data_IF_206626370411
#
_entry.id   IF_206626370411
#
_cell.length_a   1.000
_cell.length_b   1.000
_cell.length_c   1.000
_cell.angle_alpha   90.00
_cell.angle_beta   90.00
_cell.angle_gamma   90.00
#
_symmetry.space_group_name_H-M   'P 1'
#
loop_
_entity.id
_entity.type
_entity.pdbx_description
1 polymer ?
#
# COMPACT_ATOMS: atom_id res chain seq x y z
N UNK A 1 39.59 -6.32 -63.27
CA UNK A 1 39.83 -4.84 -62.78
C UNK A 1 40.49 -4.90 -61.15
N UNK A 2 41.80 -4.20 -61.28
CA UNK A 2 42.08 -3.38 -60.30
C UNK A 2 42.76 -4.58 -58.69
N UNK A 3 43.76 -5.11 -58.54
CA UNK A 3 45.06 -4.46 -58.09
C UNK A 3 45.04 -4.24 -56.73
N UNK A 4 46.12 -3.97 -55.42
CA UNK A 4 47.04 -5.25 -55.56
C UNK A 4 46.93 -5.78 -54.42
N UNK A 5 47.89 -7.14 -53.55
CA UNK A 5 49.65 -6.70 -54.02
C UNK A 5 50.07 -6.15 -52.63
N UNK A 6 51.06 -6.71 -51.82
CA UNK A 6 52.26 -6.64 -51.14
C UNK A 6 52.40 -5.82 -49.67
N UNK A 7 52.62 -6.53 -48.75
CA UNK A 7 53.58 -6.59 -48.13
C UNK A 7 54.09 -5.51 -46.68
N UNK A 8 54.28 -5.72 -45.41
CA UNK A 8 55.81 -5.98 -45.36
C UNK A 8 55.96 -6.17 -43.80
N UNK A 9 56.79 -7.54 -43.48
CA UNK A 9 57.54 -7.06 -41.90
C UNK A 9 57.25 -6.61 -40.65
N UNK A 10 57.62 -8.24 -39.70
CA UNK A 10 57.77 -7.86 -38.23
C UNK A 10 59.02 -7.31 -38.15
N UNK A 11 58.96 -6.69 -36.45
CA UNK A 11 60.06 -6.83 -35.54
C UNK A 11 60.91 -5.79 -35.18
N UNK A 12 61.26 -5.49 -33.82
CA UNK A 12 62.42 -4.99 -32.72
C UNK A 12 62.49 -3.70 -32.43
N UNK A 13 61.76 -3.27 -31.54
CA UNK A 13 62.70 -2.77 -29.79
C UNK A 13 64.04 -1.56 -30.42
N UNK A 14 64.13 -0.61 -29.48
CA UNK A 14 64.99 -0.82 -28.36
C UNK A 14 65.20 0.57 -27.83
N UNK A 15 64.69 0.84 -26.45
CA UNK A 15 65.31 2.23 -25.67
C UNK A 15 64.63 3.52 -25.90
N UNK A 16 64.97 4.73 -25.48
CA UNK A 16 65.31 4.73 -23.92
C UNK A 16 64.31 5.32 -22.76
N UNK A 17 64.52 5.35 -21.98
CA UNK A 17 64.09 5.99 -20.09
C UNK A 17 65.25 7.55 -20.01
N UNK A 18 64.90 8.07 -18.68
CA UNK A 18 63.76 8.33 -17.95
C UNK A 18 63.99 9.91 -17.97
N UNK A 19 63.09 10.47 -17.41
CA UNK A 19 62.99 11.99 -16.57
C UNK A 19 61.97 11.79 -15.68
N UNK A 20 62.38 12.01 -14.54
CA UNK A 20 61.74 12.55 -13.52
C UNK A 20 61.22 14.30 -13.15
N UNK A 21 60.35 14.50 -12.27
CA UNK A 21 59.97 15.45 -11.72
C UNK A 21 58.23 15.44 -10.90
N UNK A 22 58.04 16.24 -9.66
CA UNK A 22 56.66 16.14 -9.16
C UNK A 22 55.41 17.30 -9.79
N UNK A 23 54.32 16.91 -9.34
CA UNK A 23 53.63 18.39 -8.99
C UNK A 23 52.67 17.31 -8.10
N UNK A 24 51.62 18.33 -6.98
CA UNK A 24 50.62 17.86 -6.47
C UNK A 24 49.55 18.16 -7.11
N UNK A 25 48.17 17.72 -6.24
CA UNK A 25 47.21 18.12 -5.98
C UNK A 25 45.54 17.24 -6.45
N UNK A 26 44.89 16.96 -5.46
CA UNK A 26 43.60 16.65 -4.95
C UNK A 26 42.39 16.11 -6.25
N UNK A 27 42.37 15.07 -5.88
CA UNK A 27 40.83 14.68 -5.79
C UNK A 27 40.30 13.65 -5.16
N UNK A 28 39.05 14.15 -3.98
CA UNK A 28 38.49 13.82 -3.03
C UNK A 28 37.50 12.64 -3.42
N UNK A 29 38.46 11.70 -2.67
CA UNK A 29 37.73 9.70 -2.98
C UNK A 29 36.40 10.18 -1.96
N UNK A 30 35.23 11.17 -2.54
CA UNK A 30 33.56 10.72 -1.89
C UNK A 30 33.09 8.92 -1.95
N UNK A 31 33.69 8.47 -1.33
CA UNK A 31 32.88 6.82 -1.39
C UNK A 31 31.05 7.18 -1.34
N UNK A 32 30.72 7.54 -2.30
CA UNK A 32 29.05 7.81 -2.33
C UNK A 32 28.75 6.51 -2.27
N UNK A 33 27.71 5.96 -0.56
CA UNK A 33 27.23 4.99 -0.82
C UNK A 33 26.00 5.88 -0.88
N UNK A 34 25.75 4.87 -2.39
CA UNK A 34 24.32 4.68 -2.72
C UNK A 34 22.86 4.30 -1.97
N UNK A 35 22.24 5.43 -1.17
CA UNK A 35 21.22 4.70 -0.41
C UNK A 35 20.20 4.16 -1.45
N UNK A 36 20.19 3.37 -1.85
CA UNK A 36 18.82 2.38 -2.61
C UNK A 36 17.59 2.95 -1.66
N UNK A 37 17.02 3.73 -1.93
CA UNK A 37 15.48 4.11 -1.51
C UNK A 37 14.70 3.06 -1.96
N UNK A 38 15.15 1.66 -1.45
CA UNK A 38 13.64 0.41 -1.83
C UNK A 38 12.60 1.24 -1.01
N UNK A 39 11.98 1.92 -1.77
CA UNK A 39 10.06 1.91 -2.10
C UNK A 39 9.59 0.92 -1.14
N UNK A 40 9.51 0.61 0.29
CA UNK A 40 8.97 -0.50 0.55
C UNK A 40 6.94 0.23 0.43
N UNK A 41 6.60 -0.48 -0.57
CA UNK A 41 5.35 -0.84 -1.00
C UNK A 41 4.43 -1.31 -0.01
N UNK A 42 4.34 0.15 1.05
CA UNK A 42 3.14 0.41 2.34
C UNK A 42 2.08 0.27 1.39
N UNK A 43 0.89 -0.77 1.57
CA UNK A 43 -0.25 -0.34 1.08
C UNK A 43 -0.86 0.84 1.59
N UNK A 44 -1.04 2.02 0.66
CA UNK A 44 -1.74 3.12 1.87
C UNK A 44 -2.93 2.88 2.18
N UNK A 45 -3.58 3.08 3.43
CA UNK A 45 -4.61 2.91 3.70
C UNK A 45 -5.70 4.29 4.13
N UNK A 46 -7.03 4.00 3.35
CA UNK A 46 -7.87 5.14 3.06
C UNK A 46 -8.65 4.77 4.30
N UNK A 47 -9.43 6.39 4.49
CA UNK A 47 -10.73 6.09 5.43
C UNK A 47 -11.99 6.97 5.47
N UNK A 48 -12.77 6.81 5.66
CA UNK A 48 -14.45 7.24 5.20
C UNK A 48 -14.80 8.16 6.44
N UNK A 49 -15.67 8.95 6.25
CA UNK A 49 -16.04 9.96 7.08
C UNK A 49 -17.16 9.01 7.99
N UNK A 50 -17.10 7.72 8.09
CA UNK A 50 -17.58 6.41 9.04
C UNK A 50 -16.93 5.41 9.67
N UNK A 51 -16.04 5.91 9.60
CA UNK A 51 -14.80 5.36 10.38
C UNK A 51 -14.38 3.95 9.70
N UNK A 52 -15.29 3.24 8.32
CA UNK A 52 -14.57 2.13 7.68
C UNK A 52 -12.94 2.35 7.10
N UNK A 53 -11.79 1.46 6.22
CA UNK A 53 -11.01 1.83 6.25
C UNK A 53 -10.89 0.73 4.77
N UNK A 54 -10.06 1.70 3.64
CA UNK A 54 -9.90 0.24 2.82
C UNK A 54 -8.45 0.49 2.50
N UNK A 55 -7.68 -0.62 2.64
CA UNK A 55 -6.49 -0.63 1.63
C UNK A 55 -6.21 -1.34 0.63
N UNK A 56 -5.29 -0.24 0.00
CA UNK A 56 -5.31 -0.81 -1.90
C UNK A 56 -4.31 -1.29 -2.42
N UNK A 57 -4.65 -2.73 -2.79
CA UNK A 57 -3.20 -3.59 -2.64
C UNK A 57 -3.43 -4.15 -4.47
N UNK A 58 -3.42 -3.21 -5.60
CA UNK A 58 -3.28 -3.12 -7.15
C UNK A 58 -4.64 -2.91 -7.55
N UNK A 59 -5.36 -3.87 -7.74
CA UNK A 59 -6.78 -4.06 -8.15
C UNK A 59 -7.97 -3.92 -6.55
N UNK A 60 -7.61 -4.75 -6.12
CA UNK A 60 -8.00 -5.27 -4.87
C UNK A 60 -7.82 -3.77 -3.77
N UNK A 61 -9.37 -3.94 -2.92
CA UNK A 61 -9.61 -3.51 -1.39
C UNK A 61 -9.73 -4.57 -0.96
N UNK A 62 -9.04 -4.14 0.36
CA UNK A 62 -9.23 -4.91 1.83
C UNK A 62 -9.96 -3.82 2.81
N UNK A 63 -11.38 -4.00 3.04
CA UNK A 63 -12.13 -3.69 4.00
C UNK A 63 -11.58 -3.73 5.48
N UNK A 64 -12.26 -2.80 6.39
CA UNK A 64 -12.72 -3.05 7.51
C UNK A 64 -13.17 -1.60 8.25
N UNK A 65 -12.70 -1.94 9.38
CA UNK A 65 -13.33 -0.58 10.64
C UNK A 65 -12.34 -0.26 11.43
N UNK A 66 -12.16 0.93 11.81
CA UNK A 66 -11.04 1.63 12.43
C UNK A 66 -11.06 1.22 13.68
N UNK A 67 -10.17 1.24 14.33
CA UNK A 67 -10.00 1.16 16.12
C UNK A 67 -10.86 2.39 16.40
N UNK A 68 -11.08 3.52 16.34
CA UNK A 68 -12.21 4.16 17.08
C UNK A 68 -13.79 3.11 16.88
N UNK A 69 -13.66 2.92 15.26
CA UNK A 69 -15.14 2.42 15.47
C UNK A 69 -15.46 1.13 16.17
N UNK A 70 -14.50 0.55 16.24
CA UNK A 70 -14.67 -0.94 17.56
C UNK A 70 -14.80 -0.78 18.85
N UNK A 71 -14.12 1.09 19.05
CA UNK A 71 -14.10 1.20 20.89
C UNK A 71 -15.38 1.74 20.76
N UNK A 72 -16.11 2.81 19.88
CA UNK A 72 -17.57 3.59 19.78
C UNK A 72 -18.67 2.02 19.89
N UNK A 73 -18.32 1.19 19.16
CA UNK A 73 -19.00 -0.32 19.15
C UNK A 73 -19.31 -0.44 20.76
N UNK A 74 -17.85 -1.18 21.05
CA UNK A 74 -17.57 -2.13 22.26
C UNK A 74 -17.63 -3.48 21.82
N UNK A 75 -17.65 -4.54 22.73
CA UNK A 75 -17.04 -5.79 22.36
C UNK A 75 -18.64 -6.41 21.31
N UNK A 76 -17.61 -6.72 20.05
CA UNK A 76 -18.81 -7.21 19.14
C UNK A 76 -18.95 -8.37 18.90
N UNK A 77 -20.37 -8.72 19.38
CA UNK A 77 -20.92 -10.15 19.25
C UNK A 77 -21.61 -10.87 17.88
N UNK A 78 -21.73 -9.79 16.58
CA UNK A 78 -21.94 -10.34 15.64
C UNK A 78 -21.64 -9.52 14.79
N UNK A 79 -21.62 -9.65 13.37
CA UNK A 79 -20.85 -9.84 12.30
C UNK A 79 -21.99 -10.08 10.83
N UNK A 80 -22.49 -9.01 10.33
CA UNK A 80 -23.00 -9.45 8.75
C UNK A 80 -22.44 -8.96 7.73
N UNK A 81 -21.27 -9.87 6.93
CA UNK A 81 -20.60 -9.76 5.47
C UNK A 81 -21.47 -9.12 4.54
N UNK A 82 -21.18 -8.33 3.52
CA UNK A 82 -21.73 -8.95 1.82
C UNK A 82 -21.56 -10.56 1.29
N UNK A 83 -22.33 -11.13 0.74
CA UNK A 83 -21.90 -11.89 0.05
C UNK A 83 -20.54 -12.03 -0.70
N UNK A 84 -20.66 -13.08 -1.12
CA UNK A 84 -19.29 -13.16 -2.70
C UNK A 84 -20.37 -13.10 -3.89
N UNK A 85 -19.44 -12.34 -4.79
CA UNK A 85 -19.88 -11.53 -5.96
C UNK A 85 -20.89 -10.75 -5.94
N UNK A 86 -21.25 -9.91 -4.76
CA UNK A 86 -21.88 -8.77 -4.73
C UNK A 86 -21.64 -7.95 -5.00
N UNK A 87 -22.40 -6.74 -6.52
CA UNK A 87 -21.81 -5.68 -6.65
C UNK A 87 -22.38 -4.81 -5.67
N UNK A 88 -21.34 -3.60 -5.23
CA UNK A 88 -21.34 -2.47 -4.35
C UNK A 88 -21.41 -1.40 -5.14
N UNK A 89 -21.78 -0.40 -4.96
CA UNK A 89 -21.08 1.22 -5.18
C UNK A 89 -20.71 1.67 -3.92
N UNK A 90 -19.85 3.00 -4.13
CA UNK A 90 -19.59 3.60 -3.57
C UNK A 90 -20.83 4.05 -2.54
N UNK A 91 -20.75 4.28 -1.03
CA UNK A 91 -21.76 4.48 -0.07
C UNK A 91 -22.93 3.33 -0.03
N UNK A 92 -22.88 2.46 -0.74
CA UNK A 92 -24.16 1.55 -1.02
C UNK A 92 -23.98 0.74 0.59
N UNK A 93 -24.79 0.61 1.50
CA UNK A 93 -25.38 -0.28 2.34
C UNK A 93 -24.55 -1.81 1.81
N UNK A 94 -23.64 -2.53 2.82
CA UNK A 94 -23.27 -3.69 2.39
C UNK A 94 -23.75 -4.36 3.55
N UNK A 95 -23.51 -4.33 5.18
CA UNK A 95 -23.50 -5.61 5.70
C UNK A 95 -23.97 -4.87 7.24
N UNK A 96 -23.76 -5.09 8.32
CA UNK A 96 -23.83 -4.90 9.76
C UNK A 96 -22.90 -5.42 10.95
N UNK A 97 -22.42 -4.50 11.90
CA UNK A 97 -21.60 -4.70 13.03
C UNK A 97 -22.86 -5.20 14.53
N UNK A 98 -22.63 -5.88 15.10
CA UNK A 98 -23.85 -5.60 16.49
C UNK A 98 -22.84 -6.15 17.81
N UNK A 99 -22.74 -5.24 18.69
CA UNK A 99 -22.37 -4.85 19.84
C UNK A 99 -23.41 -5.27 20.91
N UNK A 100 -23.16 -5.73 22.40
CA UNK A 100 -23.75 -5.51 23.71
C UNK A 100 -24.05 -3.99 23.82
N UNK A 101 -23.74 -3.08 23.03
CA UNK A 101 -24.14 -1.50 23.23
C UNK A 101 -25.06 -0.89 22.28
N UNK A 102 -24.65 -1.55 21.45
CA UNK A 102 -25.13 -0.50 19.80
C UNK A 102 -25.09 -1.90 18.42
N UNK A 103 -25.81 -1.09 17.50
CA UNK A 103 -25.44 -1.75 15.78
C UNK A 103 -24.98 -0.54 15.26
N UNK A 104 -24.54 -0.97 13.94
CA UNK A 104 -23.56 -0.24 13.39
C UNK A 104 -23.83 -0.52 11.74
N UNK A 105 -24.76 -0.01 10.66
CA UNK A 105 -24.93 -0.35 9.36
C UNK A 105 -23.58 -0.82 8.98
N UNK A 106 -22.87 -1.28 7.46
CA UNK A 106 -21.64 -0.84 7.40
C UNK A 106 -22.13 -0.38 5.56
N UNK A 107 -20.77 0.87 5.51
CA UNK A 107 -21.00 1.31 3.73
C UNK A 107 -19.58 1.05 3.18
N UNK A 108 -19.56 0.53 1.80
CA UNK A 108 -18.51 0.19 0.98
C UNK A 108 -18.35 1.38 0.67
N UNK A 109 -16.90 1.84 1.21
CA UNK A 109 -16.02 3.03 0.38
C UNK A 109 -15.33 2.94 -0.74
N UNK A 110 -15.59 2.38 -1.70
CA UNK A 110 -15.14 2.18 -3.24
C UNK A 110 -16.66 1.22 -4.22
N UNK A 111 -16.39 1.18 -5.27
CA UNK A 111 -17.37 0.65 -6.01
C UNK A 111 -16.72 -0.83 -6.57
N UNK A 112 -17.22 -1.40 -6.22
CA UNK A 112 -16.54 -2.86 -7.27
C UNK A 112 -17.35 -4.45 -6.44
N UNK A 113 -16.55 -5.07 -7.02
CA UNK A 113 -17.27 -6.50 -6.68
C UNK A 113 -16.75 -7.28 -5.69
N UNK A 114 -17.21 -7.89 -4.51
CA UNK A 114 -17.07 -8.55 -3.68
C UNK A 114 -16.12 -9.65 -4.16
N UNK A 115 -15.63 -10.15 -3.73
CA UNK A 115 -14.45 -11.24 -4.05
C UNK A 115 -13.77 -12.24 -2.89
N UNK A 116 -14.11 -12.03 -1.54
CA UNK A 116 -13.77 -12.44 -0.82
C UNK A 116 -14.64 -11.92 0.76
N UNK A 117 -15.32 -12.62 1.93
CA UNK A 117 -15.62 -12.40 2.96
C UNK A 117 -14.74 -12.77 4.25
N UNK A 118 -14.48 -12.49 5.17
CA UNK A 118 -13.42 -13.01 6.27
C UNK A 118 -14.61 -13.92 7.39
N UNK A 119 -15.04 -15.30 7.52
CA UNK A 119 -15.82 -15.76 7.67
C UNK A 119 -14.99 -16.22 9.05
N UNK A 120 -13.56 -15.80 9.43
CA UNK A 120 -13.36 -16.02 10.84
C UNK A 120 -13.60 -15.37 11.06
N UNK A 121 -14.34 -13.41 11.13
CA UNK A 121 -15.03 -12.54 11.72
C UNK A 121 -16.22 -13.18 11.95
N UNK A 122 -17.44 -13.57 10.89
CA UNK A 122 -18.41 -14.35 11.28
C UNK A 122 -18.33 -15.14 12.39
N UNK A 123 -17.47 -15.87 12.48
CA UNK A 123 -17.50 -16.86 13.69
C UNK A 123 -16.94 -16.59 14.27
N UNK A 124 -16.12 -15.56 14.64
CA UNK A 124 -15.13 -14.76 15.80
C UNK A 124 -15.78 -13.20 16.03
N UNK A 125 -16.32 -12.74 16.19
CA UNK A 125 -16.60 -11.28 16.04
C UNK A 125 -15.64 -10.28 16.67
N UNK A 126 -15.17 -10.80 17.91
CA UNK A 126 -14.31 -9.72 18.30
C UNK A 126 -12.73 -10.34 17.89
N UNK A 127 -12.52 -10.56 16.95
CA UNK A 127 -11.37 -10.29 16.03
C UNK A 127 -11.42 -8.58 15.94
N UNK A 128 -12.45 -8.38 15.32
CA UNK A 128 -12.97 -7.06 14.93
C UNK A 128 -12.20 -5.70 16.39
N UNK A 129 -12.59 -6.37 17.39
CA UNK A 129 -11.98 -5.78 18.59
C UNK A 129 -10.63 -5.87 19.14
N UNK A 130 -10.13 -6.75 18.94
CA UNK A 130 -8.41 -7.07 18.60
C UNK A 130 -7.35 -6.84 18.03
N UNK A 131 -8.20 -6.75 16.47
CA UNK A 131 -7.23 -6.78 15.16
C UNK A 131 -7.92 -6.34 13.95
N UNK A 132 -9.07 -5.20 14.31
CA UNK A 132 -9.66 -4.10 13.26
C UNK A 132 -8.87 -4.00 11.84
N UNK A 133 -7.47 -3.81 12.02
CA UNK A 133 -6.24 -3.57 10.82
C UNK A 133 -6.13 -4.85 10.41
N UNK A 134 -5.78 -5.94 11.01
CA UNK A 134 -5.07 -6.96 10.57
C UNK A 134 -5.78 -8.63 10.41
N UNK A 135 -6.38 -8.93 11.43
CA UNK A 135 -7.29 -10.38 11.37
C UNK A 135 -8.29 -10.25 11.29
N UNK A 136 -8.96 -8.81 11.61
CA UNK A 136 -10.20 -7.60 11.69
C UNK A 136 -10.78 -7.49 10.26
N UNK A 137 -10.18 -7.68 9.22
CA UNK A 137 -10.29 -7.35 7.66
C UNK A 137 -11.85 -7.93 7.74
N UNK A 138 -13.01 -7.23 7.08
CA UNK A 138 -14.27 -7.53 6.56
C UNK A 138 -14.26 -8.79 5.55
N UNK A 139 -14.16 -7.83 4.97
CA UNK A 139 -14.62 -7.71 2.97
C UNK A 139 -13.38 -7.83 2.30
N UNK A 140 -13.01 -8.24 0.75
CA UNK A 140 -12.29 -7.42 -0.36
C UNK A 140 -13.30 -7.32 -1.70
N UNK A 141 -13.08 -6.53 -1.99
CA UNK A 141 -13.53 -5.78 -3.37
C UNK A 141 -12.46 -5.88 -4.37
N UNK A 142 -12.74 -6.34 -5.63
CA UNK A 142 -12.40 -5.55 -6.82
C UNK A 142 -12.80 -4.36 -7.59
N UNK A 143 -11.99 -3.34 -7.47
CA UNK A 143 -12.60 -2.05 -7.80
C UNK A 143 -12.66 -2.22 -9.31
N UNK A 144 -13.95 -1.47 -9.20
CA UNK A 144 -14.41 -0.99 -10.45
C UNK A 144 -13.89 0.29 -10.71
N UNK A 145 -13.76 1.19 -10.26
CA UNK A 145 -13.65 3.08 -9.82
C UNK A 145 -12.18 3.28 -8.92
N UNK A 146 -11.09 3.06 -9.32
CA UNK A 146 -10.48 3.41 -8.67
C UNK A 146 -10.27 5.22 -8.64
N UNK A 147 -10.90 5.81 -8.90
CA UNK A 147 -10.60 7.79 -8.63
C UNK A 147 -11.58 7.52 -7.13
N UNK A 148 -12.69 7.05 -7.00
CA UNK A 148 -13.02 6.97 -5.67
C UNK A 148 -12.18 6.81 -4.40
N UNK A 149 -10.93 6.14 -4.25
CA UNK A 149 -10.03 6.54 -3.65
C UNK A 149 -9.31 7.97 -3.06
N UNK A 150 -9.54 9.09 -4.11
CA UNK A 150 -9.27 10.42 -4.14
C UNK A 150 -9.82 11.00 -3.07
N UNK A 151 -11.23 10.71 -3.07
CA UNK A 151 -12.44 11.53 -2.51
C UNK A 151 -11.76 10.64 -0.77
N UNK A 152 -11.22 10.03 -0.71
CA UNK A 152 -11.20 9.23 0.84
C UNK A 152 -10.25 9.98 1.43
N UNK A 153 -10.21 9.88 2.84
CA UNK A 153 -8.95 10.47 3.47
C UNK A 153 -7.80 9.29 4.12
N UNK A 154 -6.30 9.78 3.55
CA UNK A 154 -5.00 9.28 4.16
C UNK A 154 -5.15 9.26 5.40
N UNK A 155 -4.60 8.73 6.19
CA UNK A 155 -4.29 8.08 7.46
C UNK A 155 -3.77 10.19 8.51
N UNK A 156 -3.44 10.89 7.80
CA UNK A 156 -2.88 12.10 8.49
C UNK A 156 -4.35 13.14 8.76
N UNK A 157 -5.23 12.72 7.15
CA UNK A 157 -6.48 13.52 7.23
C UNK A 157 -7.13 12.86 8.08
N UNK A 158 -7.80 11.61 8.50
CA UNK A 158 -8.28 10.77 9.17
C UNK A 158 -7.67 11.33 10.79
N UNK A 159 -6.68 11.21 10.73
CA UNK A 159 -6.32 11.80 12.66
C UNK A 159 -6.52 13.00 12.91
N UNK A 160 -6.87 13.98 11.53
CA UNK A 160 -6.74 15.90 11.95
C UNK A 160 -8.76 15.38 12.11
N UNK A 161 -9.48 14.97 11.62
CA UNK A 161 -10.61 14.35 11.45
C UNK A 161 -11.12 14.27 13.01
N UNK A 162 -10.91 12.52 13.67
CA UNK A 162 -10.99 12.47 14.77
C UNK A 162 -10.36 13.94 15.95
N UNK A 163 -9.69 14.59 15.56
CA UNK A 163 -9.60 15.67 16.66
C UNK A 163 -10.58 16.40 16.63
N UNK A 164 -10.94 16.91 15.41
CA UNK A 164 -12.64 17.64 15.10
C UNK A 164 -13.58 17.41 15.74
N UNK A 165 -13.71 16.29 15.58
CA UNK A 165 -15.03 15.37 15.70
C UNK A 165 -15.47 14.92 17.05
N UNK A 166 -15.34 15.83 18.01
CA UNK A 166 -15.95 15.75 19.35
C UNK A 166 -17.87 15.35 19.19
N UNK A 167 -17.56 13.67 19.54
CA UNK A 167 -19.04 13.06 19.63
C UNK A 167 -18.76 12.47 20.98
#
# INVERSE_FOLDING_TARGET
MVISRVVVRAARLVNKSPIFNQITTNSSLQTVRLISTSRCNLAERFYTDKHEWVQVEGKIGVIGISQYAQEALGDVVYAQLPDVDTQLKQKDECGALESVKAASELFSPVSGRVIEKNTEVEDSPSLINTSCYEKGWLFKVELTNKKEISALMNEAQYTEFLKSDHH
#
